data_IF_816520477831
#
_entry.id   IF_816520477831
#
_cell.length_a   1.000
_cell.length_b   1.000
_cell.length_c   1.000
_cell.angle_alpha   90.00
_cell.angle_beta   90.00
_cell.angle_gamma   90.00
#
_symmetry.space_group_name_H-M   'P 1'
#
loop_
_entity.id
_entity.type
_entity.pdbx_description
1 polymer ?
#
# COMPACT_ATOMS: atom_id res chain seq x y z
N UNK A 1 -4.65 -7.34 46.61
CA UNK A 1 -3.73 -7.91 46.17
C UNK A 1 -3.54 -8.25 44.92
N UNK A 2 -2.58 -7.43 43.65
CA UNK A 2 -3.08 -7.98 42.19
C UNK A 2 -1.71 -7.67 41.59
N UNK A 3 -0.55 -8.49 41.69
CA UNK A 3 0.75 -8.44 41.17
C UNK A 3 0.91 -8.32 39.25
N UNK A 4 0.91 -6.88 38.87
CA UNK A 4 1.48 -6.52 37.52
C UNK A 4 2.66 -7.45 37.48
N UNK A 5 2.11 -7.52 36.09
CA UNK A 5 3.40 -8.72 35.11
C UNK A 5 3.64 -7.26 34.30
N UNK A 6 5.16 -7.08 34.23
CA UNK A 6 5.69 -6.16 33.38
C UNK A 6 6.27 -7.21 32.21
N UNK A 7 5.90 -7.25 31.30
CA UNK A 7 6.66 -7.69 29.97
C UNK A 7 7.44 -7.57 29.13
N UNK A 8 9.40 -7.52 29.73
CA UNK A 8 10.40 -7.14 29.06
C UNK A 8 9.84 -7.65 27.67
N UNK A 9 10.41 -6.62 26.74
CA UNK A 9 10.71 -6.57 24.95
C UNK A 9 12.22 -6.56 25.05
N UNK A 10 12.87 -7.45 24.54
CA UNK A 10 14.28 -7.83 24.15
C UNK A 10 14.57 -6.85 22.96
N UNK A 11 15.04 -6.58 23.08
CA UNK A 11 15.39 -5.52 21.87
C UNK A 11 16.83 -6.44 21.10
N UNK A 12 16.80 -6.78 20.15
CA UNK A 12 18.17 -7.41 20.10
C UNK A 12 18.50 -6.98 18.33
N UNK A 13 19.91 -6.60 19.07
CA UNK A 13 20.82 -5.25 18.11
C UNK A 13 21.79 -6.43 17.63
N UNK A 14 21.91 -6.56 16.37
CA UNK A 14 22.65 -7.12 15.37
C UNK A 14 23.80 -5.95 14.67
N UNK A 15 24.93 -6.22 15.65
CA UNK A 15 25.67 -5.09 14.59
C UNK A 15 26.35 -5.80 13.91
N UNK A 16 26.42 -6.13 11.91
CA UNK A 16 27.16 -6.36 11.27
C UNK A 16 28.41 -5.44 11.12
N UNK A 17 29.58 -5.43 11.44
CA UNK A 17 30.79 -5.52 10.82
C UNK A 17 31.18 -5.74 9.35
N UNK A 18 31.67 -5.04 8.86
CA UNK A 18 32.14 -5.08 7.20
C UNK A 18 33.13 -4.91 7.65
N UNK A 19 33.98 -5.61 6.66
CA UNK A 19 35.62 -6.11 6.18
C UNK A 19 35.92 -4.59 5.20
N UNK A 20 36.92 -3.89 5.17
CA UNK A 20 37.13 -3.34 4.13
C UNK A 20 38.16 -4.12 3.48
N UNK A 21 38.16 -4.81 2.54
CA UNK A 21 39.18 -5.38 1.65
C UNK A 21 39.90 -3.92 0.43
N UNK A 22 41.15 -3.74 0.31
CA UNK A 22 41.92 -2.76 -0.05
C UNK A 22 42.12 -3.77 -1.43
N UNK A 23 41.72 -2.94 -2.22
CA UNK A 23 42.01 -3.15 -3.70
C UNK A 23 42.64 -2.16 -4.45
N UNK A 24 43.76 -2.20 -4.80
CA UNK A 24 44.90 -1.67 -5.49
C UNK A 24 44.10 -0.78 -6.72
N UNK A 25 45.13 0.20 -7.52
CA UNK A 25 44.65 1.21 -8.48
C UNK A 25 44.37 0.36 -9.65
N UNK A 26 42.80 0.32 -10.30
CA UNK A 26 42.59 -0.01 -11.32
C UNK A 26 42.70 1.23 -12.35
N UNK A 27 42.92 1.11 -13.61
CA UNK A 27 43.50 1.89 -14.73
C UNK A 27 41.43 2.05 -15.53
N UNK A 28 41.29 3.62 -15.51
CA UNK A 28 40.23 3.81 -16.01
C UNK A 28 40.54 3.13 -17.65
N UNK A 29 39.49 2.02 -17.28
CA UNK A 29 38.67 1.42 -18.89
C UNK A 29 37.75 2.13 -19.35
N UNK A 30 37.56 2.98 -20.41
CA UNK A 30 36.73 3.50 -20.74
C UNK A 30 35.09 2.71 -20.96
N UNK A 31 34.44 2.86 -20.33
CA UNK A 31 33.01 2.46 -20.51
C UNK A 31 32.41 2.11 -21.88
N UNK A 32 32.92 1.58 -22.77
CA UNK A 32 32.52 1.55 -23.89
C UNK A 32 31.25 0.53 -23.35
N UNK A 33 30.24 0.37 -23.24
CA UNK A 33 28.76 -0.44 -23.00
C UNK A 33 28.38 1.26 -23.22
N UNK A 34 27.11 1.02 -24.52
CA UNK A 34 26.26 1.81 -24.85
C UNK A 34 25.07 0.86 -24.38
N UNK A 35 24.63 1.12 -22.98
CA UNK A 35 23.47 0.20 -22.05
C UNK A 35 22.24 0.57 -23.01
N UNK A 36 22.22 -0.03 -24.21
CA UNK A 36 20.81 -0.42 -25.03
C UNK A 36 19.57 0.21 -23.57
N UNK A 37 18.98 0.98 -23.89
CA UNK A 37 17.95 1.54 -23.20
C UNK A 37 16.72 0.68 -22.84
N UNK A 38 16.89 -0.19 -21.65
CA UNK A 38 15.88 -1.04 -21.86
C UNK A 38 14.06 -0.77 -22.35
N UNK A 39 13.74 -1.32 -23.58
CA UNK A 39 12.37 -0.26 -23.94
C UNK A 39 11.65 -1.59 -24.03
N UNK A 40 10.34 -1.28 -23.62
CA UNK A 40 9.02 -2.19 -23.54
C UNK A 40 8.55 -2.43 -22.03
N UNK A 41 7.84 -3.32 -21.89
CA UNK A 41 7.13 -3.39 -20.42
C UNK A 41 8.37 -3.61 -19.74
N UNK A 42 9.62 -4.73 -20.20
CA UNK A 42 10.66 -5.04 -18.84
C UNK A 42 11.54 -3.61 -18.79
N UNK A 43 10.94 -2.88 -18.99
CA UNK A 43 11.49 -1.42 -18.45
C UNK A 43 11.00 -1.18 -17.17
N UNK A 44 9.95 -2.02 -16.72
CA UNK A 44 9.09 -1.62 -15.61
C UNK A 44 9.86 -2.42 -14.36
N UNK A 45 10.38 -1.75 -13.46
CA UNK A 45 10.60 -2.60 -11.84
C UNK A 45 10.23 -3.44 -11.69
N UNK A 46 10.90 -4.59 -11.77
CA UNK A 46 10.47 -6.04 -10.82
C UNK A 46 9.46 -6.95 -12.46
N UNK A 47 9.28 -6.33 -13.70
CA UNK A 47 9.06 -6.84 -14.54
C UNK A 47 10.16 -7.19 -15.36
N UNK A 48 9.64 -8.77 -15.88
CA UNK A 48 10.78 -9.52 -16.92
C UNK A 48 9.82 -10.85 -17.58
N UNK A 49 10.37 -10.87 -18.93
CA UNK A 49 9.83 -11.92 -19.70
C UNK A 49 8.33 -12.42 -19.64
N UNK A 50 7.80 -10.60 -19.70
CA UNK A 50 6.15 -10.45 -19.79
C UNK A 50 5.54 -10.60 -18.85
N UNK A 51 6.19 -10.76 -17.35
CA UNK A 51 5.70 -10.96 -16.03
C UNK A 51 5.96 -9.95 -15.15
N UNK A 52 5.42 -9.83 -14.25
CA UNK A 52 5.36 -9.95 -12.59
C UNK A 52 6.97 -10.78 -11.86
N UNK A 53 7.86 -10.47 -12.55
CA UNK A 53 8.64 -11.74 -11.43
C UNK A 53 9.30 -11.55 -10.18
N UNK A 54 9.28 -10.24 -9.88
CA UNK A 54 9.51 -9.61 -8.60
C UNK A 54 8.74 -8.48 -8.04
N UNK A 55 7.90 -8.69 -7.39
CA UNK A 55 7.00 -8.11 -6.80
C UNK A 55 7.62 -7.10 -5.69
N UNK A 56 8.56 -7.32 -5.34
CA UNK A 56 9.09 -6.60 -4.06
C UNK A 56 9.77 -5.66 -4.59
N UNK A 57 10.69 -5.87 -5.59
CA UNK A 57 10.91 -4.44 -6.14
C UNK A 57 9.91 -3.28 -6.95
N UNK A 58 9.22 -3.83 -7.86
CA UNK A 58 7.87 -3.25 -8.04
C UNK A 58 7.05 -2.44 -6.89
N UNK A 59 6.78 -2.86 -5.71
CA UNK A 59 6.70 -2.05 -4.40
C UNK A 59 7.75 -1.19 -3.93
N UNK A 60 9.10 -1.33 -3.80
CA UNK A 60 10.15 -0.60 -3.64
C UNK A 60 9.69 0.66 -4.57
N UNK A 61 9.69 0.40 -5.78
CA UNK A 61 10.14 1.52 -7.01
C UNK A 61 8.92 2.34 -6.68
N UNK A 62 7.59 1.71 -6.37
CA UNK A 62 6.24 2.27 -6.35
C UNK A 62 6.19 3.70 -5.25
N UNK A 63 7.40 3.00 -3.81
CA UNK A 63 7.19 4.22 -3.14
C UNK A 63 8.04 5.11 -3.07
N UNK A 64 9.03 4.65 -3.39
CA UNK A 64 10.25 5.79 -3.80
C UNK A 64 9.51 6.76 -4.85
N UNK A 65 9.16 6.74 -6.51
CA UNK A 65 8.81 7.08 -7.00
C UNK A 65 7.69 8.14 -6.50
N UNK A 66 6.64 7.29 -6.00
CA UNK A 66 5.18 8.29 -5.00
C UNK A 66 5.63 9.37 -4.43
N UNK A 67 6.65 8.71 -3.32
CA UNK A 67 6.63 9.92 -2.43
C UNK A 67 8.23 11.06 -2.76
N UNK A 68 8.51 10.53 -4.06
CA UNK A 68 10.05 11.63 -4.62
C UNK A 68 8.79 12.71 -4.97
N UNK A 69 7.63 12.18 -6.05
CA UNK A 69 6.91 13.07 -6.68
C UNK A 69 5.68 14.14 -5.99
N UNK A 70 5.64 13.39 -5.01
CA UNK A 70 4.14 13.88 -3.98
C UNK A 70 2.98 13.55 -4.73
N UNK A 71 1.84 13.22 -4.65
CA UNK A 71 0.43 12.65 -4.87
C UNK A 71 -1.22 13.13 -4.42
N UNK A 72 -1.78 12.18 -5.29
CA UNK A 72 -2.62 12.18 -4.23
C UNK A 72 -3.31 10.54 -4.83
N UNK A 73 -4.01 9.80 -4.08
CA UNK A 73 -4.35 8.38 -4.00
C UNK A 73 -5.78 8.50 -3.36
N UNK A 74 -6.82 7.81 -3.93
CA UNK A 74 -8.06 6.86 -3.59
C UNK A 74 -7.59 5.47 -3.34
N UNK A 75 -8.06 5.40 -2.37
CA UNK A 75 -8.09 3.51 -1.67
C UNK A 75 -9.84 3.20 -1.49
N UNK A 76 -10.12 1.81 -2.14
CA UNK A 76 -11.11 1.57 -1.67
C UNK A 76 -11.38 0.07 -1.21
N UNK A 77 -11.77 -0.70 -0.18
CA UNK A 77 -11.50 -2.54 0.19
C UNK A 77 -12.95 -2.50 0.94
N UNK A 78 -13.54 -3.67 0.06
CA UNK A 78 -14.62 -4.80 0.65
C UNK A 78 -13.63 -5.73 2.01
N UNK A 79 -14.45 -5.60 3.24
CA UNK A 79 -14.06 -6.75 3.65
C UNK A 79 -15.33 -6.98 4.67
N UNK A 80 -15.74 -8.75 4.41
CA UNK A 80 -16.81 -9.27 4.88
C UNK A 80 -16.21 -10.01 6.10
N UNK A 81 -17.56 -9.81 7.51
CA UNK A 81 -17.22 -10.16 8.57
C UNK A 81 -18.43 -10.79 8.95
N UNK A 82 -18.41 -12.07 9.75
CA UNK A 82 -19.26 -12.18 10.60
C UNK A 82 -19.48 -11.35 11.83
N UNK A 83 -20.67 -11.05 12.55
CA UNK A 83 -20.71 -9.80 13.37
C UNK A 83 -22.43 -10.49 13.84
N UNK A 84 -22.48 -10.80 15.19
CA UNK A 84 -23.46 -11.43 16.16
C UNK A 84 -24.58 -12.29 14.95
N UNK A 85 -23.76 -13.32 14.46
CA UNK A 85 -23.66 -14.26 13.97
C UNK A 85 -24.41 -13.96 12.36
N UNK A 86 -24.66 -12.65 12.03
CA UNK A 86 -24.69 -12.16 10.86
C UNK A 86 -23.23 -11.96 9.78
N UNK A 87 -23.36 -11.88 8.60
CA UNK A 87 -22.59 -11.90 7.40
C UNK A 87 -22.92 -10.10 6.95
N UNK A 88 -21.61 -9.45 7.44
CA UNK A 88 -22.04 -7.96 7.07
C UNK A 88 -20.52 -7.75 6.15
N UNK A 89 -20.72 -6.91 5.24
CA UNK A 89 -19.31 -6.15 4.03
C UNK A 89 -19.09 -4.80 5.00
N UNK A 90 -17.99 -5.00 5.07
CA UNK A 90 -17.40 -3.43 5.64
C UNK A 90 -16.65 -2.78 4.24
N UNK A 91 -17.27 -1.28 4.19
CA UNK A 91 -16.28 -0.84 3.25
C UNK A 91 -15.23 0.13 3.89
N UNK A 92 -14.04 -0.06 3.88
CA UNK A 92 -13.28 0.91 3.52
C UNK A 92 -13.24 2.03 2.81
N UNK A 93 -12.76 3.02 2.75
CA UNK A 93 -11.75 4.46 1.85
C UNK A 93 -10.74 5.01 2.39
N UNK A 94 -9.85 5.18 1.87
CA UNK A 94 -8.79 6.11 2.25
C UNK A 94 -8.57 7.10 0.97
N UNK A 95 -8.21 8.04 1.02
CA UNK A 95 -7.96 9.18 0.13
C UNK A 95 -6.96 9.59 1.04
N UNK A 96 -5.23 9.79 0.53
CA UNK A 96 -4.23 10.14 0.73
C UNK A 96 -3.84 11.49 0.35
N UNK A 97 -3.20 12.39 0.53
CA UNK A 97 -2.25 13.57 -0.73
C UNK A 97 -0.99 13.64 0.57
N UNK A 98 0.02 13.42 -0.03
CA UNK A 98 1.41 13.89 0.14
C UNK A 98 2.13 14.51 -0.82
N UNK A 99 2.99 15.46 0.02
CA UNK A 99 3.82 16.30 -0.65
C UNK A 99 5.01 16.39 -0.88
N UNK A 100 5.75 16.26 -2.22
CA UNK A 100 6.91 15.61 -2.46
C UNK A 100 8.31 15.47 -0.92
N UNK A 101 9.14 14.44 -1.16
CA UNK A 101 9.77 13.84 -0.29
C UNK A 101 9.06 13.67 1.02
N UNK A 102 7.54 13.75 1.16
CA UNK A 102 6.75 13.31 2.71
C UNK A 102 6.99 14.50 3.60
N UNK A 103 7.09 16.01 3.10
CA UNK A 103 7.68 16.88 4.15
C UNK A 103 6.41 17.62 4.68
N UNK A 104 4.93 16.99 4.06
CA UNK A 104 3.87 17.12 4.80
C UNK A 104 2.92 16.06 4.26
N UNK A 105 2.02 15.17 4.71
CA UNK A 105 0.73 14.33 4.22
C UNK A 105 0.01 14.77 4.83
N UNK A 106 -1.80 14.30 4.30
CA UNK A 106 -3.02 14.15 4.88
C UNK A 106 -3.52 12.99 4.30
N UNK A 107 -4.27 12.23 5.73
CA UNK A 107 -5.10 10.93 4.39
C UNK A 107 -6.33 11.13 5.58
N UNK A 108 -7.30 10.49 4.88
CA UNK A 108 -8.77 10.80 5.64
C UNK A 108 -8.93 9.12 5.34
N UNK A 109 -9.61 8.35 6.62
CA UNK A 109 -9.88 6.89 6.69
C UNK A 109 -11.61 7.17 7.17
N UNK A 110 -12.41 6.17 6.41
CA UNK A 110 -14.00 5.92 6.75
C UNK A 110 -14.02 4.42 6.35
N UNK A 111 -14.61 4.14 7.72
CA UNK A 111 -14.98 2.73 7.26
C UNK A 111 -16.79 2.30 7.97
N UNK A 112 -17.53 1.40 7.63
CA UNK A 112 -18.83 1.19 7.72
C UNK A 112 -19.12 0.34 6.95
N UNK A 113 -20.78 -0.30 7.14
CA UNK A 113 -21.65 -1.49 6.72
C UNK A 113 -22.81 -0.25 6.43
N UNK A 114 -22.99 -0.13 5.35
CA UNK A 114 -23.80 0.58 4.55
C UNK A 114 -23.52 2.19 4.73
N UNK A 115 -23.36 2.46 5.84
CA UNK A 115 -23.12 4.42 5.95
C UNK A 115 -21.80 4.16 6.88
N UNK A 116 -20.79 5.12 6.79
CA UNK A 116 -19.58 5.30 7.69
C UNK A 116 -19.89 5.57 9.65
N UNK A 117 -19.57 4.72 9.67
CA UNK A 117 -19.68 4.65 11.10
C UNK A 117 -18.50 4.60 12.01
N UNK A 118 -17.35 5.06 10.98
CA UNK A 118 -16.11 5.45 12.17
C UNK A 118 -15.33 6.34 10.90
N UNK A 119 -14.54 7.51 10.99
CA UNK A 119 -13.78 8.65 10.37
C UNK A 119 -12.59 8.18 11.13
N UNK A 120 -11.15 8.41 10.77
CA UNK A 120 -9.87 9.52 10.60
C UNK A 120 -9.05 10.24 10.10
N UNK A 121 -9.10 11.72 10.28
CA UNK A 121 -8.56 12.55 9.87
C UNK A 121 -7.10 12.27 10.37
N UNK A 122 -6.33 12.32 9.42
CA UNK A 122 -4.93 12.00 9.69
C UNK A 122 -4.25 13.35 8.86
N UNK A 123 -3.13 13.90 10.24
CA UNK A 123 -2.08 14.85 9.38
C UNK A 123 -0.89 14.53 9.93
N UNK A 124 0.37 15.15 9.22
CA UNK A 124 1.59 14.83 9.70
C UNK A 124 2.67 15.37 8.61
N UNK A 125 3.96 15.13 9.16
CA UNK A 125 5.08 15.51 8.74
C UNK A 125 6.19 14.66 8.64
N UNK A 126 7.37 15.09 8.62
CA UNK A 126 8.81 14.12 8.67
C UNK A 126 8.97 13.98 10.20
N UNK A 127 8.25 14.41 11.24
CA UNK A 127 8.75 14.71 12.98
C UNK A 127 7.56 13.75 13.99
N UNK A 128 6.20 14.16 13.18
CA UNK A 128 4.79 13.74 13.53
C UNK A 128 3.82 13.32 13.09
N UNK A 129 3.10 12.48 13.31
CA UNK A 129 1.69 11.95 13.04
C UNK A 129 0.72 12.55 13.96
N UNK A 130 -0.45 12.89 13.42
CA UNK A 130 -1.69 13.34 14.61
C UNK A 130 -2.86 13.22 13.96
N UNK A 131 -3.46 12.38 14.42
CA UNK A 131 -4.88 11.33 14.36
C UNK A 131 -6.25 12.23 15.06
N UNK A 132 -7.35 12.48 14.23
CA UNK A 132 -8.30 12.58 14.86
C UNK A 132 -9.31 11.52 14.60
N UNK A 133 -10.30 10.69 15.37
CA UNK A 133 -10.65 9.66 15.08
C UNK A 133 -12.05 9.84 15.53
N UNK A 134 -13.31 9.56 14.88
CA UNK A 134 -14.25 9.87 15.00
C UNK A 134 -15.24 8.71 15.14
N UNK A 135 -15.76 8.26 16.30
CA UNK A 135 -16.48 6.69 15.87
C UNK A 135 -18.05 7.21 16.58
N UNK A 136 -19.14 7.65 15.92
CA UNK A 136 -20.12 8.10 16.30
C UNK A 136 -20.27 9.57 16.77
N UNK A 137 -20.66 10.08 17.91
CA UNK A 137 -20.80 11.23 18.09
C UNK A 137 -19.62 11.58 19.09
N UNK A 138 -18.49 10.66 19.18
CA UNK A 138 -17.06 10.52 19.79
C UNK A 138 -15.85 11.10 19.30
N UNK A 139 -15.16 12.15 19.66
CA UNK A 139 -13.92 12.74 19.01
C UNK A 139 -12.97 12.33 19.63
N UNK A 140 -11.78 11.73 19.76
CA UNK A 140 -10.83 11.60 20.43
C UNK A 140 -9.28 12.05 19.13
N UNK A 141 -8.04 12.56 19.77
CA UNK A 141 -7.03 12.39 19.22
C UNK A 141 -5.66 11.72 20.18
N UNK A 142 -4.64 11.32 18.76
CA UNK A 142 -3.63 10.92 19.39
C UNK A 142 -2.59 11.40 18.54
N UNK A 143 -1.54 11.16 18.86
CA UNK A 143 -0.46 11.44 17.96
C UNK A 143 0.74 10.40 18.10
N UNK A 144 1.33 10.39 17.24
CA UNK A 144 2.30 9.46 17.32
C UNK A 144 3.79 9.77 16.03
N UNK A 145 4.50 8.53 16.26
CA UNK A 145 5.57 8.69 14.76
C UNK A 145 5.16 9.23 13.53
N UNK A 146 6.08 9.57 12.63
CA UNK A 146 5.61 9.74 11.25
C UNK A 146 4.73 8.37 10.83
N UNK A 147 3.72 8.88 9.55
CA UNK A 147 3.54 7.03 9.23
C UNK A 147 4.46 6.82 8.02
N UNK A 148 4.33 5.42 8.13
CA UNK A 148 5.01 4.47 7.45
C UNK A 148 4.65 5.14 5.97
N UNK A 149 5.99 4.81 5.17
CA UNK A 149 5.85 4.52 3.24
C UNK A 149 4.58 4.15 3.01
N UNK A 150 4.27 2.97 3.08
CA UNK A 150 4.02 2.24 3.16
C UNK A 150 2.37 1.85 3.25
N UNK A 151 1.94 2.88 4.18
CA UNK A 151 0.79 3.26 4.33
C UNK A 151 0.14 4.37 4.18
N UNK A 152 0.95 5.32 3.46
CA UNK A 152 0.95 7.03 2.60
C UNK A 152 0.87 6.12 0.89
N UNK A 153 1.40 5.56 0.54
CA UNK A 153 1.56 4.95 -1.03
C UNK A 153 0.22 4.09 -1.38
N UNK A 154 -0.41 3.26 0.04
CA UNK A 154 -0.94 2.23 -0.05
C UNK A 154 -0.16 0.31 -0.63
N UNK A 155 1.23 0.60 -0.97
CA UNK A 155 2.17 -0.50 -0.90
C UNK A 155 1.53 -1.79 0.12
N UNK A 156 1.58 -1.70 1.28
CA UNK A 156 1.36 -2.29 2.75
C UNK A 156 0.00 -2.89 2.34
N UNK A 157 -0.94 -2.42 1.23
CA UNK A 157 -2.26 -3.13 1.08
C UNK A 157 -2.53 -3.98 0.13
N UNK A 158 -1.58 -3.14 -1.00
CA UNK A 158 -0.97 -4.02 -2.65
C UNK A 158 -0.34 -5.11 -2.64
N UNK A 159 0.46 -5.25 -1.43
CA UNK A 159 1.56 -5.83 -1.22
C UNK A 159 0.94 -7.56 -1.07
N UNK A 160 0.19 -7.86 -0.63
CA UNK A 160 -0.45 -9.43 -0.24
C UNK A 160 -1.35 -9.55 -1.68
N UNK A 161 -1.29 -8.91 -2.85
CA UNK A 161 -1.96 -9.50 -3.55
C UNK A 161 -1.08 -9.09 -4.83
N UNK A 162 -0.28 -8.70 -4.66
CA UNK A 162 0.75 -8.50 -5.88
C UNK A 162 1.72 -9.33 -5.40
N UNK A 163 1.85 -10.16 -4.45
CA UNK A 163 2.94 -11.15 -4.38
C UNK A 163 2.37 -12.75 -4.03
N UNK A 164 1.13 -12.36 -3.85
CA UNK A 164 0.13 -13.89 -3.45
C UNK A 164 -0.60 -14.07 -5.22
N UNK A 165 -0.22 -13.28 -6.01
CA UNK A 165 -0.94 -13.53 -7.48
C UNK A 165 0.27 -13.79 -8.62
N UNK A 166 0.25 -14.66 -9.51
CA UNK A 166 0.83 -14.60 -10.80
C UNK A 166 0.25 -13.90 -11.46
N UNK A 167 1.43 -12.24 -12.00
CA UNK A 167 0.85 -11.91 -13.05
C UNK A 167 1.07 -11.51 -14.77
N UNK A 168 1.08 -11.32 -15.80
CA UNK A 168 1.11 -11.36 -17.08
C UNK A 168 1.13 -10.44 -17.54
N UNK A 169 1.44 -9.72 -18.20
CA UNK A 169 1.65 -8.19 -19.26
C UNK A 169 0.22 -8.67 -20.17
N UNK A 170 -0.56 -8.10 -20.02
CA UNK A 170 -1.18 -7.88 -21.24
C UNK A 170 -1.77 -7.32 -22.05
N UNK A 171 -0.74 -6.12 -22.08
CA UNK A 171 -0.78 -4.99 -23.27
C UNK A 171 -0.12 -3.61 -22.18
N UNK A 172 0.33 -2.99 -23.13
CA UNK A 172 1.27 -1.87 -23.19
C UNK A 172 1.29 -0.70 -23.75
N UNK A 173 1.44 0.48 -23.53
CA UNK A 173 0.89 1.68 -24.37
C UNK A 173 1.53 2.87 -24.09
N UNK A 174 1.67 4.02 -24.79
CA UNK A 174 1.99 4.87 -24.04
C UNK A 174 0.99 6.13 -23.93
N UNK A 175 0.94 6.57 -23.03
CA UNK A 175 -0.26 7.42 -22.69
C UNK A 175 0.27 8.97 -22.07
N UNK A 176 -0.04 10.45 -22.46
CA UNK A 176 0.39 11.53 -21.97
C UNK A 176 1.55 11.49 -22.00
N UNK A 177 2.63 10.84 -23.05
CA UNK A 177 3.77 10.89 -22.50
C UNK A 177 4.57 9.91 -21.29
N UNK A 178 3.64 9.21 -20.59
CA UNK A 178 4.03 8.27 -20.07
C UNK A 178 3.94 6.91 -20.76
N UNK A 179 4.82 5.41 -20.52
CA UNK A 179 4.87 4.67 -20.48
C UNK A 179 4.10 3.42 -20.07
N UNK A 180 3.04 3.04 -20.16
CA UNK A 180 2.06 2.15 -19.16
C UNK A 180 2.33 0.43 -19.43
N UNK A 181 2.25 -0.13 -18.48
CA UNK A 181 2.35 -1.77 -18.65
C UNK A 181 0.47 -2.05 -17.70
N UNK A 182 0.15 -2.67 -18.24
CA UNK A 182 -1.07 -3.37 -17.77
C UNK A 182 -0.98 -4.61 -17.43
N UNK A 183 -0.74 -5.06 -16.31
CA UNK A 183 -0.34 -6.56 -15.70
C UNK A 183 -2.14 -7.34 -15.21
N UNK A 184 -2.48 -8.22 -16.03
CA UNK A 184 -3.51 -9.08 -15.11
C UNK A 184 -2.93 -10.82 -14.07
N UNK A 185 -3.87 -10.86 -13.55
CA UNK A 185 -3.72 -12.15 -12.65
C UNK A 185 -4.26 -13.23 -13.43
N UNK A 186 -3.02 -14.52 -13.38
CA UNK A 186 -3.30 -15.75 -14.16
C UNK A 186 -3.56 -16.88 -13.00
N UNK A 187 -2.52 -16.95 -11.65
CA UNK A 187 -3.26 -17.79 -10.90
C UNK A 187 -3.07 -16.71 -9.48
N UNK A 188 -3.71 -17.27 -8.38
CA UNK A 188 -3.72 -16.43 -7.02
C UNK A 188 -3.85 -17.84 -5.80
N UNK A 189 -2.90 -17.29 -4.75
CA UNK A 189 -2.33 -18.28 -3.91
C UNK A 189 -3.35 -17.28 -2.91
N UNK A 190 -4.78 -18.28 -2.73
CA UNK A 190 -5.74 -17.73 -1.80
C UNK A 190 -5.59 -17.53 -0.41
N UNK A 191 -4.66 -18.04 0.29
CA UNK A 191 -4.52 -17.64 1.59
C UNK A 191 -3.52 -16.17 1.90
N UNK A 192 -2.71 -15.91 0.74
CA UNK A 192 -2.28 -14.52 0.41
C UNK A 192 -3.36 -13.48 0.14
N UNK A 193 -4.36 -13.68 0.07
CA UNK A 193 -5.41 -12.54 -0.58
C UNK A 193 -6.81 -12.36 -0.06
N UNK A 194 -6.87 -13.97 0.97
CA UNK A 194 -8.01 -13.85 1.61
C UNK A 194 -8.13 -13.60 3.25
N UNK A 195 -9.01 -13.13 4.29
CA UNK A 195 -8.76 -13.14 5.23
C UNK A 195 -8.71 -14.24 6.26
N UNK A 196 -7.82 -14.50 7.37
CA UNK A 196 -7.66 -16.07 8.07
C UNK A 196 -8.68 -16.71 8.25
N UNK A 197 -9.60 -16.63 7.90
CA UNK A 197 -11.72 -17.22 7.86
C UNK A 197 -12.16 -17.53 6.84
N UNK A 198 -11.65 -17.02 5.64
CA UNK A 198 -11.51 -17.13 4.24
C UNK A 198 -10.91 -17.76 3.64
N UNK A 199 -12.62 -18.77 2.68
CA UNK A 199 -12.13 -20.46 1.87
C UNK A 199 -12.70 -19.90 0.60
N UNK A 200 -12.12 -20.98 -0.17
CA UNK A 200 -13.41 -20.99 -1.71
C UNK A 200 -13.38 -19.97 -2.10
N UNK A 201 -11.70 -19.52 -2.40
CA UNK A 201 -12.00 -18.32 -3.71
C UNK A 201 -12.32 -18.51 -4.80
N UNK A 202 -13.31 -17.51 -5.52
CA UNK A 202 -14.05 -18.22 -6.93
C UNK A 202 -14.26 -16.86 -7.65
N UNK A 203 -13.81 -17.13 -8.89
CA UNK A 203 -13.83 -15.57 -9.94
C UNK A 203 -13.42 -14.82 -9.51
N UNK A 204 -11.99 -14.87 -9.34
CA UNK A 204 -10.78 -13.79 -8.72
C UNK A 204 -10.12 -13.35 -10.08
N UNK A 205 -10.37 -11.99 -10.02
CA UNK A 205 -10.08 -11.49 -11.01
C UNK A 205 -8.86 -9.97 -10.60
N UNK A 206 -7.49 -10.27 -11.11
CA UNK A 206 -6.67 -8.22 -10.47
C UNK A 206 -6.10 -7.89 -11.95
N UNK A 207 -5.95 -6.90 -11.73
CA UNK A 207 -5.46 -5.94 -12.76
C UNK A 207 -4.72 -4.93 -12.23
N UNK A 208 -3.44 -4.40 -12.49
CA UNK A 208 -2.98 -3.86 -12.57
C UNK A 208 -1.96 -2.68 -13.30
N UNK A 209 -2.13 -1.45 -13.71
CA UNK A 209 -1.41 -0.79 -14.57
C UNK A 209 -0.01 0.10 -13.72
N UNK A 210 0.78 0.00 -14.40
CA UNK A 210 2.29 0.57 -13.76
C UNK A 210 3.14 1.89 -15.06
N UNK A 211 3.33 2.38 -14.24
CA UNK A 211 4.50 3.23 -15.03
C UNK A 211 5.81 2.66 -15.23
N UNK A 212 6.62 3.12 -16.56
CA UNK A 212 7.87 3.16 -16.65
C UNK A 212 8.86 3.33 -15.09
N UNK A 213 8.43 4.15 -14.01
CA UNK A 213 8.95 4.39 -12.84
C UNK A 213 8.71 3.31 -11.82
N UNK A 214 8.10 2.80 -12.42
CA UNK A 214 7.08 1.26 -11.28
C UNK A 214 6.29 1.96 -10.51
N UNK A 215 5.67 3.20 -10.40
CA UNK A 215 4.57 3.74 -9.68
C UNK A 215 3.34 2.62 -10.20
N UNK A 216 2.05 1.71 -9.15
CA UNK A 216 1.37 1.68 -9.31
C UNK A 216 0.02 2.84 -9.52
N UNK A 217 -0.24 2.79 -10.22
CA UNK A 217 -1.04 3.71 -11.20
C UNK A 217 -2.73 3.76 -10.97
N UNK A 218 -3.39 2.38 -11.03
CA UNK A 218 -4.64 1.43 -10.50
C UNK A 218 -3.91 0.16 -10.61
N UNK A 219 -5.17 -0.09 -9.61
CA UNK A 219 -5.48 -1.49 -9.22
C UNK A 219 -6.63 -1.88 -8.71
N UNK A 220 -7.14 -3.35 -9.35
CA UNK A 220 -8.28 -3.60 -8.84
C UNK A 220 -8.43 -4.98 -9.19
N UNK A 221 -9.28 -5.47 -7.69
CA UNK A 221 -9.27 -7.15 -7.45
C UNK A 221 -10.46 -7.34 -7.22
N UNK A 222 -11.32 -8.53 -7.90
CA UNK A 222 -12.39 -8.79 -7.48
C UNK A 222 -12.66 -10.10 -7.58
N UNK A 223 -13.60 -10.71 -6.79
CA UNK A 223 -13.59 -11.96 -6.38
C UNK A 223 -14.90 -12.67 -5.03
N UNK A 224 -15.27 -13.82 -5.09
CA UNK A 224 -16.10 -14.28 -4.03
C UNK A 224 -15.52 -14.97 -3.07
N UNK A 225 -15.91 -15.21 -2.27
CA UNK A 225 -14.96 -16.37 -1.40
C UNK A 225 -16.07 -17.05 0.02
N UNK A 226 -16.01 -18.11 0.44
CA UNK A 226 -16.99 -18.38 1.92
C UNK A 226 -15.73 -17.36 3.27
N UNK A 227 -16.84 -17.34 4.27
CA UNK A 227 -16.53 -17.13 5.37
C UNK A 227 -16.69 -18.03 6.44
N UNK A 228 -16.19 -18.26 7.18
CA UNK A 228 -16.93 -19.15 8.56
C UNK A 228 -16.46 -18.71 9.73
N UNK A 229 -17.12 -18.44 10.97
CA UNK A 229 -16.52 -17.92 12.26
C UNK A 229 -17.86 -19.03 13.23
N UNK A 230 -16.61 -19.37 14.01
CA UNK A 230 -17.75 -20.48 14.93
C UNK A 230 -18.65 -21.43 13.93
N UNK A 231 -20.12 -21.17 14.20
CA UNK A 231 -21.07 -21.95 13.33
C UNK A 231 -21.24 -21.43 12.39
N UNK A 232 -20.81 -20.03 12.13
CA UNK A 232 -21.69 -19.57 10.86
C UNK A 232 -20.65 -18.89 9.82
N UNK A 233 -21.54 -19.49 8.61
CA UNK A 233 -21.09 -19.55 7.49
C UNK A 233 -21.11 -18.63 6.47
N UNK A 234 -20.90 -18.23 5.58
CA UNK A 234 -21.65 -17.30 4.76
C UNK A 234 -20.58 -16.56 3.22
N UNK A 235 -21.26 -16.01 2.30
CA UNK A 235 -20.61 -15.54 1.07
C UNK A 235 -19.66 -14.12 1.66
N UNK A 236 -18.23 -13.74 1.17
CA UNK A 236 -17.33 -12.83 1.18
C UNK A 236 -17.70 -12.28 -0.48
N UNK A 237 -16.53 -11.26 -0.18
CA UNK A 237 -16.43 -10.71 -1.62
C UNK A 237 -14.91 -9.93 -1.28
N UNK A 238 -14.04 -9.86 -2.28
CA UNK A 238 -13.00 -9.13 -2.47
C UNK A 238 -13.45 -8.04 -3.62
N UNK A 239 -13.42 -7.11 -2.85
CA UNK A 239 -13.47 -6.09 -4.11
C UNK A 239 -12.79 -4.86 -3.84
N UNK A 240 -11.45 -4.33 -4.19
CA UNK A 240 -10.41 -3.62 -3.90
C UNK A 240 -10.30 -2.87 -5.78
N UNK A 241 -10.11 -1.47 -4.63
CA UNK A 241 -9.93 -0.81 -6.23
C UNK A 241 -8.79 0.35 -5.04
N UNK A 242 -7.63 0.42 -6.41
CA UNK A 242 -6.70 1.44 -5.57
C UNK A 242 -6.18 2.72 -7.10
N UNK A 243 -6.25 3.77 -6.99
CA UNK A 243 -6.12 5.13 -8.34
C UNK A 243 -5.46 5.91 -7.66
N UNK A 244 -4.27 6.14 -8.31
CA UNK A 244 -3.41 7.32 -8.83
C UNK A 244 -4.08 8.96 -8.65
N UNK A 245 -4.77 9.78 -8.18
CA UNK A 245 -5.72 11.24 -8.96
C UNK A 245 -4.61 11.58 -9.53
N UNK A 246 -3.96 12.18 -8.59
CA UNK A 246 -2.57 12.89 -9.48
C UNK A 246 -1.57 12.80 -8.63
N UNK A 247 -0.57 13.14 -9.78
CA UNK A 247 1.10 12.98 -9.32
C UNK A 247 1.27 14.68 -9.11
N UNK A 248 2.70 14.76 -8.51
CA UNK A 248 3.23 16.16 -8.41
C UNK A 248 3.05 16.76 -7.33
N UNK A 249 4.40 17.21 -6.61
CA UNK A 249 4.29 18.35 -5.72
C UNK A 249 2.95 19.33 -5.67
N UNK A 250 2.74 19.52 -3.94
CA UNK A 250 1.10 20.53 -3.29
C UNK A 250 1.41 20.41 -2.18
N UNK A 251 1.09 21.77 -2.04
CA UNK A 251 0.77 22.38 -0.68
C UNK A 251 0.00 21.53 0.05
N UNK A 252 -0.21 21.11 1.86
CA UNK A 252 -0.52 20.10 2.47
C UNK A 252 -1.35 21.13 3.67
N UNK A 253 -2.94 21.62 3.30
CA UNK A 253 -2.69 22.43 4.50
C UNK A 253 -3.28 21.84 5.55
N UNK A 254 -2.56 22.40 6.41
CA UNK A 254 -2.31 22.04 8.31
C UNK A 254 -3.99 22.16 8.62
N UNK A 255 -4.95 21.28 9.27
CA UNK A 255 -6.09 21.44 9.15
C UNK A 255 -5.83 21.88 10.81
N UNK A 256 -7.14 23.08 11.18
CA UNK A 256 -7.56 23.47 12.43
C UNK A 256 -7.51 23.06 13.51
N UNK A 257 -7.93 21.70 13.84
CA UNK A 257 -7.82 20.75 14.82
C UNK A 257 -6.50 20.47 15.24
N UNK A 258 -5.65 20.44 14.11
CA UNK A 258 -4.01 19.75 14.82
C UNK A 258 -3.52 20.36 15.95
N UNK A 259 -3.12 21.85 16.11
CA UNK A 259 -2.61 22.91 17.07
C UNK A 259 -3.41 21.86 18.34
N UNK A 260 -5.14 21.89 18.66
CA UNK A 260 -5.61 21.03 19.73
C UNK A 260 -4.84 19.83 20.12
N UNK A 261 -5.05 19.28 18.88
CA UNK A 261 -4.48 17.96 19.55
C UNK A 261 -2.88 17.55 19.76
N UNK A 262 -2.15 18.47 19.23
CA UNK A 262 -0.77 18.27 19.60
C UNK A 262 -0.50 19.14 21.21
N UNK A 263 -1.82 19.95 21.46
CA UNK A 263 -2.16 20.16 23.11
C UNK A 263 -2.77 19.30 24.25
N UNK A 264 -2.96 18.38 23.35
CA UNK A 264 -4.00 17.65 24.62
C UNK A 264 -3.09 16.20 24.98
#
# INVERSE_FOLDING_TARGET
>A
MRRSRLGACLLVLVVLAGCNVFGGPATPGTPTGTDAAVSGPDAVPGVADGRLADPETLLAAHDGAMLSAGFENDFRANRTVVRNGQVVTIVGRQRTLVAANRTEYRYRVTSGAGAPSSRFDTWGNQSVRVVRGQVGDTVRYSTGPPADANDLTGSGTLGPYLTGSTFEVADSRTSDGRYLVTLVATATNESAVLPANGTDLRNYQARVVVDASGRVLEFEASGNYTVTTGSTTGSGVVDISYRVISLGDREIDRPEWVPTALSA
#
